data_IF_725471423495
#
_entry.id   IF_725471423495
#
_cell.length_a   1.000
_cell.length_b   1.000
_cell.length_c   1.000
_cell.angle_alpha   90.00
_cell.angle_beta   90.00
_cell.angle_gamma   90.00
#
_symmetry.space_group_name_H-M   'P 1'
#
loop_
_entity.id
_entity.type
_entity.pdbx_description
1 polymer ?
#
# COMPACT_ATOMS: atom_id res chain seq x y z
N UNK A 1 14.40 -30.25 10.48
CA UNK A 1 13.37 -29.40 11.36
C UNK A 1 12.90 -28.80 10.04
N UNK A 2 11.21 -29.51 9.24
CA UNK A 2 10.47 -29.01 8.11
C UNK A 2 9.67 -27.27 8.66
N UNK A 3 10.57 -26.39 8.26
CA UNK A 3 10.05 -25.01 7.97
C UNK A 3 8.52 -25.51 7.74
N UNK A 4 7.70 -24.87 8.10
CA UNK A 4 6.04 -25.49 7.97
C UNK A 4 5.80 -23.32 7.17
N UNK A 5 5.79 -23.22 6.29
CA UNK A 5 5.45 -21.76 6.37
C UNK A 5 3.94 -21.42 6.09
N UNK A 6 4.26 -20.53 7.25
CA UNK A 6 3.48 -19.76 7.71
C UNK A 6 1.66 -19.28 6.61
N UNK A 7 0.85 -19.25 7.21
CA UNK A 7 -0.97 -18.10 6.56
C UNK A 7 -1.23 -18.23 5.12
N UNK A 8 -1.60 -19.69 5.55
CA UNK A 8 -2.58 -19.76 4.67
C UNK A 8 -3.97 -19.24 5.32
N UNK A 9 -4.29 -18.13 4.00
CA UNK A 9 -5.54 -17.19 3.90
C UNK A 9 -6.37 -17.99 3.47
N UNK A 10 -7.66 -18.58 4.25
CA UNK A 10 -8.17 -19.59 3.42
C UNK A 10 -9.17 -18.80 2.53
N UNK A 11 -9.08 -19.66 1.21
CA UNK A 11 -10.00 -19.17 -0.12
C UNK A 11 -10.72 -18.74 0.32
N UNK A 12 -11.41 -17.41 -0.43
CA UNK A 12 -12.34 -16.97 -0.33
C UNK A 12 -13.67 -17.98 -0.85
N UNK A 13 -14.56 -17.70 -0.25
CA UNK A 13 -16.27 -18.68 -0.47
C UNK A 13 -16.41 -18.84 -2.07
N UNK A 14 -16.22 -17.27 -2.41
CA UNK A 14 -16.70 -17.93 -4.12
C UNK A 14 -15.75 -18.89 -4.59
N UNK A 15 -14.44 -18.78 -3.97
CA UNK A 15 -13.21 -19.46 -4.89
C UNK A 15 -13.25 -20.78 -4.61
N UNK A 16 -13.76 -20.88 -3.39
CA UNK A 16 -14.15 -22.26 -2.44
C UNK A 16 -15.33 -22.95 -3.80
N UNK A 17 -16.22 -22.46 -3.89
CA UNK A 17 -17.60 -22.50 -4.13
C UNK A 17 -16.97 -22.70 -6.10
N UNK A 18 -16.88 -22.08 -6.46
CA UNK A 18 -15.94 -22.84 -7.88
C UNK A 18 -15.02 -23.50 -7.92
N UNK A 19 -14.07 -24.50 -7.55
CA UNK A 19 -13.56 -25.29 -7.07
C UNK A 19 -14.80 -26.47 -7.03
N UNK A 20 -15.93 -26.30 -6.21
CA UNK A 20 -16.31 -27.20 -6.08
C UNK A 20 -17.51 -27.28 -7.06
N UNK A 21 -17.60 -26.10 -7.73
CA UNK A 21 -18.30 -26.32 -9.34
C UNK A 21 -17.77 -27.16 -10.18
N UNK A 22 -16.06 -27.12 -10.38
CA UNK A 22 -15.97 -28.25 -11.13
C UNK A 22 -15.53 -29.40 -10.59
N UNK A 23 -15.27 -29.91 -9.70
CA UNK A 23 -14.94 -31.43 -8.64
C UNK A 23 -16.19 -32.07 -9.21
N UNK A 24 -17.56 -31.34 -8.72
CA UNK A 24 -18.57 -31.83 -9.10
C UNK A 24 -18.91 -31.70 -10.74
N UNK A 25 -18.67 -31.92 -11.45
CA UNK A 25 -18.68 -32.12 -12.94
C UNK A 25 -17.91 -33.53 -13.00
N UNK A 26 -17.15 -34.20 -11.87
CA UNK A 26 -16.04 -34.99 -12.22
C UNK A 26 -16.79 -36.29 -11.82
N UNK A 27 -17.89 -36.11 -11.12
CA UNK A 27 -18.89 -37.20 -10.36
C UNK A 27 -18.63 -37.35 -9.24
N UNK A 28 -17.98 -36.60 -8.74
CA UNK A 28 -17.74 -36.55 -6.85
C UNK A 28 -19.17 -35.88 -6.20
N UNK A 29 -20.15 -36.83 -5.12
CA UNK A 29 -20.77 -36.35 -4.72
C UNK A 29 -20.79 -34.51 -3.90
N UNK A 30 -21.32 -33.92 -4.07
CA UNK A 30 -22.02 -32.47 -3.87
C UNK A 30 -22.07 -32.38 -2.44
N UNK A 31 -22.43 -33.13 -1.47
CA UNK A 31 -22.81 -32.87 -0.21
C UNK A 31 -21.14 -32.76 0.36
N UNK A 32 -20.89 -34.11 0.10
CA UNK A 32 -18.71 -34.37 0.43
C UNK A 32 -18.38 -33.51 0.26
N UNK A 33 -18.31 -32.94 -1.45
CA UNK A 33 -17.51 -31.61 -1.70
C UNK A 33 -17.74 -30.02 -0.80
N UNK A 34 -18.98 -30.38 -0.49
CA UNK A 34 -19.73 -28.62 0.57
C UNK A 34 -19.05 -29.22 1.89
N UNK A 35 -18.86 -29.82 2.36
CA UNK A 35 -18.35 -30.76 3.58
C UNK A 35 -16.86 -30.55 3.59
N UNK A 36 -15.93 -30.67 2.83
CA UNK A 36 -14.87 -30.83 2.74
C UNK A 36 -14.33 -29.18 2.19
N UNK A 37 -15.51 -28.34 1.70
CA UNK A 37 -14.55 -26.77 1.60
C UNK A 37 -15.40 -26.06 2.61
N UNK A 38 -16.09 -26.77 3.27
CA UNK A 38 -16.60 -26.06 4.58
C UNK A 38 -16.89 -24.70 4.03
N UNK A 39 -18.21 -25.44 3.10
CA UNK A 39 -19.42 -24.13 2.28
C UNK A 39 -20.78 -24.49 2.66
N UNK A 40 -21.32 -24.02 3.07
CA UNK A 40 -22.73 -24.12 3.26
C UNK A 40 -23.46 -24.18 1.26
N UNK A 41 -24.46 -24.97 1.57
CA UNK A 41 -25.21 -24.62 0.55
C UNK A 41 -25.98 -23.36 -0.12
N UNK A 42 -26.21 -23.11 0.67
CA UNK A 42 -26.78 -21.55 0.19
C UNK A 42 -25.87 -20.75 -0.16
N UNK A 43 -24.15 -21.12 0.16
CA UNK A 43 -23.25 -20.06 -0.85
C UNK A 43 -23.32 -20.54 -1.49
N UNK A 44 -22.89 -21.68 -1.71
CA UNK A 44 -22.45 -22.19 -3.46
C UNK A 44 -23.45 -21.70 -4.41
N UNK A 45 -24.79 -21.98 -4.25
CA UNK A 45 -25.63 -21.79 -5.12
C UNK A 45 -25.82 -20.43 -5.09
N UNK A 46 -25.64 -19.45 -4.19
CA UNK A 46 -26.01 -18.17 -4.57
C UNK A 46 -24.35 -17.52 -5.00
N UNK A 47 -23.21 -18.00 -5.02
CA UNK A 47 -22.04 -17.83 -5.78
C UNK A 47 -22.33 -18.22 -7.62
N UNK A 48 -22.92 -19.11 -7.55
CA UNK A 48 -23.24 -19.43 -9.03
C UNK A 48 -23.90 -18.68 -9.69
N UNK A 49 -25.07 -18.62 -8.85
CA UNK A 49 -26.09 -17.65 -9.68
C UNK A 49 -25.93 -15.95 -9.46
N UNK A 50 -24.02 -16.11 -9.02
CA UNK A 50 -24.06 -14.21 -8.72
C UNK A 50 -22.74 -14.23 -9.25
N UNK A 51 -22.34 -14.38 -10.76
CA UNK A 51 -20.74 -14.28 -10.80
C UNK A 51 -20.05 -12.98 -10.64
N UNK A 52 -18.75 -12.99 -10.47
CA UNK A 52 -18.41 -11.79 -9.31
C UNK A 52 -17.91 -10.41 -11.00
N UNK A 53 -18.51 -10.24 -11.32
CA UNK A 53 -18.60 -9.32 -12.69
C UNK A 53 -17.32 -8.06 -12.37
N UNK A 54 -16.62 -7.59 -13.21
CA UNK A 54 -15.55 -6.37 -13.48
C UNK A 54 -16.06 -5.12 -12.45
N UNK A 55 -15.38 -4.39 -11.51
CA UNK A 55 -16.33 -3.18 -11.04
C UNK A 55 -16.18 -2.49 -12.47
N UNK A 56 -16.75 -1.45 -12.58
CA UNK A 56 -17.14 -0.62 -13.45
C UNK A 56 -16.22 -0.67 -14.79
N UNK A 57 -17.10 -1.40 -15.38
CA UNK A 57 -16.19 -2.31 -16.98
C UNK A 57 -15.95 -0.83 -17.65
N UNK A 58 -17.00 0.36 -17.90
CA UNK A 58 -17.12 1.12 -18.78
C UNK A 58 -15.78 2.44 -18.47
N UNK A 59 -15.13 2.46 -17.42
CA UNK A 59 -14.13 3.05 -17.44
C UNK A 59 -12.83 2.54 -17.05
N UNK A 60 -12.78 1.10 -17.67
CA UNK A 60 -11.50 0.18 -17.56
C UNK A 60 -10.49 0.92 -18.27
N UNK A 61 -10.70 0.93 -19.69
CA UNK A 61 -9.94 1.40 -20.78
C UNK A 61 -9.16 2.55 -20.40
N UNK A 62 -10.11 3.70 -19.58
CA UNK A 62 -9.98 4.59 -19.68
C UNK A 62 -8.84 4.74 -18.65
N UNK A 63 -8.67 4.12 -17.17
CA UNK A 63 -8.37 3.51 -16.25
C UNK A 63 -6.69 3.57 -16.49
N UNK A 64 -6.35 1.95 -17.41
CA UNK A 64 -5.47 1.54 -18.09
C UNK A 64 -4.87 2.68 -19.29
N UNK A 65 -5.11 3.53 -19.62
CA UNK A 65 -4.65 4.92 -20.80
C UNK A 65 -4.24 5.68 -19.27
N UNK A 66 -4.89 6.22 -18.46
CA UNK A 66 -4.07 7.41 -17.38
C UNK A 66 -3.36 6.67 -16.42
N UNK A 67 -2.62 5.69 -16.65
CA UNK A 67 -2.33 4.54 -16.06
C UNK A 67 -1.05 4.78 -16.47
N UNK A 68 -0.76 4.24 -17.93
CA UNK A 68 0.15 4.18 -18.70
C UNK A 68 1.00 5.56 -19.02
N UNK A 69 0.52 6.64 -18.62
CA UNK A 69 0.80 8.23 -19.39
C UNK A 69 2.07 8.48 -18.56
N UNK A 70 2.44 7.76 -17.31
CA UNK A 70 3.80 7.86 -16.30
C UNK A 70 4.63 6.43 -16.57
N UNK A 71 5.94 6.35 -16.87
CA UNK A 71 6.98 5.42 -16.89
C UNK A 71 6.59 4.43 -15.38
N UNK A 72 6.40 5.02 -14.34
CA UNK A 72 5.68 4.14 -13.24
C UNK A 72 4.58 4.15 -12.77
N UNK A 73 3.26 4.42 -13.65
CA UNK A 73 1.99 4.09 -13.28
C UNK A 73 1.88 5.41 -12.83
N UNK A 74 0.51 5.82 -12.74
CA UNK A 74 -0.40 7.01 -11.96
C UNK A 74 -0.78 6.42 -10.76
N UNK A 75 -1.10 6.69 -9.97
CA UNK A 75 -1.84 6.86 -8.50
C UNK A 75 -2.96 6.35 -8.44
N UNK A 76 -4.27 5.93 -7.95
CA UNK A 76 -5.51 6.10 -7.85
C UNK A 76 -6.07 7.00 -7.56
N UNK A 77 -5.37 7.44 -6.47
CA UNK A 77 -6.28 9.10 -6.26
C UNK A 77 -5.92 10.07 -7.44
N UNK A 78 -4.42 10.23 -8.56
CA UNK A 78 -4.51 10.83 -9.36
C UNK A 78 -5.71 10.46 -10.68
N UNK A 79 -5.93 9.08 -10.88
CA UNK A 79 -6.74 8.47 -11.87
C UNK A 79 -7.97 8.76 -11.38
N UNK A 80 -8.62 8.76 -10.26
CA UNK A 80 -9.57 9.05 -9.64
C UNK A 80 -9.96 10.41 -10.01
N UNK A 81 -9.09 11.34 -9.77
CA UNK A 81 -8.85 13.18 -10.28
C UNK A 81 -9.18 13.61 -11.87
N UNK A 82 -8.74 12.31 -12.48
CA UNK A 82 -8.75 12.68 -13.74
C UNK A 82 -10.04 12.32 -14.47
N UNK A 83 -10.48 11.44 -13.53
CA UNK A 83 -11.81 10.63 -14.52
C UNK A 83 -13.52 11.05 -13.98
N UNK A 84 -12.79 12.09 -12.72
CA UNK A 84 -13.67 13.36 -12.39
C UNK A 84 -13.69 14.75 -13.14
N UNK A 85 -12.17 15.26 -13.37
CA UNK A 85 -12.27 16.41 -14.18
C UNK A 85 -12.35 16.47 -15.39
N UNK A 86 -11.86 15.22 -16.13
CA UNK A 86 -11.75 14.89 -17.75
C UNK A 86 -13.36 14.35 -18.20
N UNK A 87 -13.48 13.61 -17.27
CA UNK A 87 -14.22 12.29 -17.67
C UNK A 87 -15.62 12.30 -16.86
N UNK A 88 -15.36 13.25 -16.26
CA UNK A 88 -17.48 13.75 -15.84
C UNK A 88 -17.52 12.67 -14.80
N UNK A 89 -16.81 11.44 -14.16
CA UNK A 89 -17.28 10.71 -13.74
C UNK A 89 -17.56 10.55 -12.13
N UNK A 90 -18.04 10.31 -11.85
CA UNK A 90 -18.84 10.14 -10.25
C UNK A 90 -18.41 9.16 -10.11
N UNK A 91 -16.85 8.83 -9.38
CA UNK A 91 -16.34 8.13 -8.46
C UNK A 91 -15.61 8.16 -7.63
N UNK A 92 -15.52 7.15 -6.81
CA UNK A 92 -14.81 7.28 -5.53
C UNK A 92 -13.10 6.73 -5.55
N UNK A 93 -12.62 7.00 -4.60
CA UNK A 93 -10.85 6.58 -5.11
C UNK A 93 -10.60 5.26 -4.61
N UNK A 94 -11.79 5.02 -3.61
CA UNK A 94 -11.63 3.03 -3.34
C UNK A 94 -12.36 2.10 -4.45
N UNK A 95 -12.82 2.72 -5.05
CA UNK A 95 -13.56 2.21 -5.94
C UNK A 95 -12.68 2.27 -7.38
N UNK A 96 -11.96 3.03 -7.70
CA UNK A 96 -10.53 3.18 -9.12
C UNK A 96 -9.31 2.36 -8.01
N UNK A 97 -9.49 2.18 -6.98
CA UNK A 97 -8.14 1.39 -6.27
C UNK A 97 -8.57 0.06 -6.29
N UNK A 98 -9.64 -0.02 -6.28
CA UNK A 98 -10.46 -1.67 -6.38
C UNK A 98 -10.54 -2.41 -7.95
N UNK A 99 -10.58 -0.96 -8.99
CA UNK A 99 -10.70 -1.77 -10.41
C UNK A 99 -9.22 -1.51 -10.83
N UNK A 100 -7.94 -1.36 -10.44
CA UNK A 100 -6.52 -0.81 -10.78
C UNK A 100 -6.06 -2.51 -9.91
N UNK A 101 -6.53 -2.91 -8.97
CA UNK A 101 -6.33 -3.91 -8.27
C UNK A 101 -7.08 -4.96 -9.40
N UNK A 102 -8.51 -5.15 -9.46
CA UNK A 102 -8.86 -6.32 -10.36
C UNK A 102 -8.16 -6.38 -11.56
N UNK A 103 -7.21 -5.76 -12.15
CA UNK A 103 -6.26 -5.31 -13.46
C UNK A 103 -5.03 -5.52 -13.35
N UNK A 104 -4.52 -5.62 -12.07
CA UNK A 104 -3.20 -5.50 -11.59
C UNK A 104 -2.45 -4.96 -12.03
N UNK A 105 -3.06 -3.25 -11.63
CA UNK A 105 -2.29 -2.15 -11.95
C UNK A 105 -2.13 -1.78 -10.77
N UNK A 106 -0.56 -1.73 -10.87
CA UNK A 106 0.30 -1.14 -9.21
C UNK A 106 1.20 -0.09 -9.54
N UNK A 107 1.31 1.40 -9.19
CA UNK A 107 2.09 2.30 -9.12
C UNK A 107 3.19 1.72 -8.27
N UNK A 108 4.46 2.24 -8.84
CA UNK A 108 5.65 2.08 -8.21
C UNK A 108 5.80 2.99 -7.43
N UNK A 109 5.91 2.88 -6.29
CA UNK A 109 6.37 4.23 -5.29
C UNK A 109 7.91 4.18 -5.87
N UNK A 110 8.78 5.36 -6.12
CA UNK A 110 10.18 5.24 -6.37
C UNK A 110 10.82 4.94 -5.09
N UNK A 111 11.38 4.15 -4.76
CA UNK A 111 12.06 3.69 -3.25
C UNK A 111 13.12 4.71 -2.99
N UNK A 112 13.05 5.42 -1.85
CA UNK A 112 13.89 6.10 -1.22
C UNK A 112 15.13 5.31 -1.46
N UNK A 113 16.05 5.90 -2.22
CA UNK A 113 17.43 5.02 -2.45
C UNK A 113 18.37 5.76 -1.44
N UNK A 114 19.52 5.38 -0.54
CA UNK A 114 20.52 6.03 -0.02
C UNK A 114 20.96 7.33 -0.30
N UNK A 115 21.04 7.25 -2.17
CA UNK A 115 21.63 8.57 -2.79
C UNK A 115 20.37 10.04 -2.84
N UNK A 116 19.36 9.49 -2.39
CA UNK A 116 18.32 10.69 -2.19
C UNK A 116 18.24 11.18 -0.93
N UNK A 117 18.43 10.66 -0.04
CA UNK A 117 18.44 11.22 1.59
C UNK A 117 19.30 12.53 1.67
N UNK A 118 18.89 13.44 1.12
CA UNK A 118 19.89 14.69 1.55
C UNK A 118 20.70 14.53 3.02
N UNK A 119 21.99 14.53 3.07
CA UNK A 119 22.82 15.06 3.69
C UNK A 119 23.59 16.19 3.91
N UNK A 120 23.36 16.90 4.77
CA UNK A 120 23.91 17.84 5.13
C UNK A 120 25.49 18.11 6.31
N UNK A 121 25.68 16.88 6.31
CA UNK A 121 27.00 17.02 7.34
C UNK A 121 28.26 16.86 6.40
N UNK A 122 28.82 17.27 6.27
CA UNK A 122 29.93 17.66 5.77
C UNK A 122 31.22 16.75 6.57
N UNK A 123 31.02 16.12 7.21
CA UNK A 123 31.52 15.11 8.27
C UNK A 123 32.59 16.45 8.93
N UNK A 124 33.12 15.97 10.13
CA UNK A 124 33.59 16.84 11.15
C UNK A 124 34.35 18.06 10.92
N UNK A 125 34.02 19.44 10.77
CA UNK A 125 34.25 20.39 10.42
C UNK A 125 34.70 21.50 11.40
N UNK A 126 35.78 22.04 11.61
CA UNK A 126 36.38 22.39 12.48
C UNK A 126 36.89 22.17 13.98
N UNK A 127 36.95 22.79 15.01
CA UNK A 127 37.37 22.44 16.27
C UNK A 127 36.01 21.72 17.14
N UNK A 128 35.95 20.67 17.10
CA UNK A 128 34.68 19.63 17.87
C UNK A 128 35.39 19.72 19.44
N UNK A 129 34.22 20.54 20.18
CA UNK A 129 34.58 19.60 21.97
C UNK A 129 33.85 18.42 22.26
N UNK A 130 34.15 17.71 23.18
CA UNK A 130 33.82 16.46 23.65
C UNK A 130 32.74 16.54 23.60
N UNK A 131 31.70 15.09 23.38
CA UNK A 131 30.27 15.30 23.25
C UNK A 131 30.26 14.86 24.84
N UNK A 132 30.17 15.45 25.73
CA UNK A 132 30.08 15.55 27.25
C UNK A 132 28.46 14.69 27.56
N UNK A 133 27.34 14.94 26.47
CA UNK A 133 26.10 14.04 26.52
C UNK A 133 26.20 12.80 26.08
N UNK A 134 26.92 12.27 25.32
CA UNK A 134 26.93 11.42 24.95
C UNK A 134 25.46 10.46 23.95
N UNK A 135 24.45 11.16 24.17
CA UNK A 135 23.31 11.00 23.90
C UNK A 135 22.65 10.34 25.21
N UNK A 136 22.96 10.34 26.07
CA UNK A 136 22.58 10.53 27.77
C UNK A 136 21.78 11.62 28.07
N UNK A 137 20.75 11.42 28.41
CA UNK A 137 19.29 12.57 28.91
C UNK A 137 19.44 12.88 29.86
N UNK A 138 19.61 11.26 30.81
CA UNK A 138 18.91 11.15 31.91
C UNK A 138 19.59 12.13 33.33
N UNK A 139 19.36 12.45 34.54
CA UNK A 139 19.51 13.61 35.23
C UNK A 139 18.96 13.04 36.06
N UNK A 140 19.71 12.85 37.36
CA UNK A 140 19.45 12.85 39.00
C UNK A 140 18.28 13.86 39.68
N UNK A 141 18.26 14.98 38.85
CA UNK A 141 17.81 16.53 39.20
C UNK A 141 18.00 17.63 38.32
N UNK A 142 16.85 18.47 38.89
CA UNK A 142 16.54 19.59 37.55
C UNK A 142 17.38 20.56 36.79
N UNK A 143 17.75 20.97 35.87
CA UNK A 143 19.30 21.83 35.53
C UNK A 143 20.63 20.94 35.26
N UNK A 144 20.87 19.76 35.23
CA UNK A 144 22.08 19.26 35.72
C UNK A 144 22.31 18.92 33.89
N UNK A 145 21.25 18.91 33.07
CA UNK A 145 21.98 18.95 31.78
C UNK A 145 20.40 19.57 30.91
N UNK A 146 21.29 20.54 30.39
CA UNK A 146 20.42 21.51 29.53
C UNK A 146 20.93 21.36 27.65
N UNK A 147 20.25 21.11 27.06
CA UNK A 147 20.73 21.10 25.43
C UNK A 147 20.08 22.41 25.06
N UNK A 148 20.05 22.85 23.66
CA UNK A 148 19.37 23.82 23.23
C UNK A 148 19.71 23.15 21.33
N UNK A 149 18.60 23.07 20.52
CA UNK A 149 18.41 22.68 19.61
C UNK A 149 19.00 24.29 18.18
N UNK A 150 19.89 24.15 17.50
CA UNK A 150 20.17 25.29 16.73
C UNK A 150 19.06 25.28 15.56
N UNK A 151 18.53 25.79 15.50
CA UNK A 151 17.44 26.32 14.29
C UNK A 151 18.19 26.78 13.25
N UNK A 152 18.33 26.53 12.19
CA UNK A 152 18.55 26.91 10.81
C UNK A 152 16.99 27.45 10.23
N UNK A 153 17.36 28.89 9.83
CA UNK A 153 16.29 29.95 8.52
C UNK A 153 17.25 30.05 7.74
N UNK A 154 15.89 29.98 6.76
CA UNK A 154 16.71 30.36 4.92
C UNK A 154 15.76 31.34 4.99
N UNK A 155 16.70 32.62 4.65
CA UNK A 155 16.46 33.93 4.40
C UNK A 155 17.12 34.06 2.89
N UNK A 156 16.21 35.58 2.31
CA UNK A 156 16.58 35.59 0.75
C UNK A 156 18.44 35.85 0.52
N UNK A 157 18.82 36.29 1.63
CA UNK A 157 20.08 36.42 1.66
C UNK A 157 21.06 35.82 2.35
N UNK A 158 20.67 34.50 2.81
CA UNK A 158 21.31 33.34 3.13
C UNK A 158 20.77 32.54 4.20
N UNK A 159 21.77 31.64 4.96
CA UNK A 159 21.18 30.88 6.45
C UNK A 159 21.24 31.94 7.49
N UNK A 160 20.46 31.65 8.22
CA UNK A 160 20.75 32.37 9.43
C UNK A 160 20.24 31.17 10.53
N UNK A 161 21.53 31.22 11.81
CA UNK A 161 21.14 30.40 12.49
C UNK A 161 20.71 30.95 14.06
N UNK A 162 19.77 30.66 14.79
CA UNK A 162 19.18 30.66 15.97
C UNK A 162 19.79 29.70 17.06
N UNK A 163 20.58 30.23 18.00
CA UNK A 163 21.23 29.55 18.95
C UNK A 163 20.38 29.84 20.30
#
# INVERSE_FOLDING_TARGET
MIDSPEGGAGLAARERAAAVAELSGLGHDLADLLEAAGLARSTYYYALANPKGPTRPELRDRVAEIFGRLPNGVGHRQVAMELRAVGGARIADKTVLRMMREMGLRCGIRRETDYHRYNSYKGVVGETFENVLGRDFKADGPWQKMGTDVTEFRLSFGKAYLA
#
